data_IF_527529772264
#
_entry.id   IF_527529772264
#
_cell.length_a   1.000
_cell.length_b   1.000
_cell.length_c   1.000
_cell.angle_alpha   90.00
_cell.angle_beta   90.00
_cell.angle_gamma   90.00
#
_symmetry.space_group_name_H-M   'P 1'
#
loop_
_entity.id
_entity.type
_entity.pdbx_description
1 polymer ?
#
# COMPACT_ATOMS: atom_id res chain seq x y z
N UNK A 1 -8.16 -29.87 -0.58
CA UNK A 1 -8.71 -29.18 -1.67
C UNK A 1 -8.41 -27.52 -0.47
N UNK A 2 -8.22 -26.28 -1.04
CA UNK A 2 -7.76 -25.56 -0.61
C UNK A 2 -8.78 -24.56 -1.32
N UNK A 3 -9.93 -24.24 -1.24
CA UNK A 3 -10.78 -23.26 -1.58
C UNK A 3 -10.27 -22.18 -2.10
N UNK A 4 -10.03 -21.24 -3.11
CA UNK A 4 -9.39 -20.41 -3.64
C UNK A 4 -10.57 -19.36 -3.34
N UNK A 5 -9.71 -18.26 -2.41
CA UNK A 5 -10.40 -17.43 -1.85
C UNK A 5 -11.58 -16.29 -2.87
N UNK A 6 -12.99 -17.04 -2.61
CA UNK A 6 -13.63 -16.21 -3.27
C UNK A 6 -13.48 -14.55 -2.77
N UNK A 7 -13.05 -13.87 -4.01
CA UNK A 7 -12.87 -12.40 -3.52
C UNK A 7 -11.14 -12.13 -4.03
N UNK A 8 -11.01 -13.19 -5.08
CA UNK A 8 -9.61 -12.15 -5.81
C UNK A 8 -9.59 -11.10 -6.16
N UNK A 9 -8.61 -10.31 -5.81
CA UNK A 9 -8.70 -8.63 -6.42
C UNK A 9 -7.97 -8.94 -7.21
N UNK A 10 -8.32 -8.28 -8.90
CA UNK A 10 -8.03 -8.15 -9.64
C UNK A 10 -6.95 -7.70 -10.55
N UNK A 11 -5.92 -7.96 -10.98
CA UNK A 11 -5.13 -7.36 -10.94
C UNK A 11 -5.47 -5.61 -11.43
N UNK A 12 -6.33 -5.66 -12.38
CA UNK A 12 -6.75 -4.30 -12.70
C UNK A 12 -7.48 -3.68 -11.38
N UNK A 13 -7.99 -4.11 -10.48
CA UNK A 13 -8.84 -3.42 -9.40
C UNK A 13 -7.31 -3.06 -8.37
N UNK A 14 -6.23 -4.04 -8.36
CA UNK A 14 -4.98 -3.71 -8.05
C UNK A 14 -4.74 -2.55 -8.55
N UNK A 15 -4.23 -2.45 -9.79
CA UNK A 15 -3.73 -1.66 -10.71
C UNK A 15 -4.56 0.06 -10.34
N UNK A 16 -5.84 -0.09 -10.14
CA UNK A 16 -6.77 1.40 -9.75
C UNK A 16 -6.13 1.49 -8.46
N UNK A 17 -6.52 0.75 -7.68
CA UNK A 17 -6.29 1.22 -5.95
C UNK A 17 -4.83 1.67 -6.43
N UNK A 18 -4.03 1.10 -6.63
CA UNK A 18 -1.99 1.66 -6.82
C UNK A 18 -2.36 3.09 -7.19
N UNK A 19 -3.15 3.31 -8.23
CA UNK A 19 -2.95 4.38 -9.27
C UNK A 19 -3.23 5.61 -8.15
N UNK A 20 -4.53 5.59 -7.77
CA UNK A 20 -5.58 5.92 -6.78
C UNK A 20 -4.63 6.88 -5.26
N UNK A 21 -3.94 5.80 -4.89
CA UNK A 21 -2.96 5.62 -4.01
C UNK A 21 -1.62 6.45 -4.12
N UNK A 22 -1.08 6.49 -5.29
CA UNK A 22 -0.15 7.14 -5.73
C UNK A 22 -0.10 8.46 -5.98
N UNK A 23 -1.68 9.03 -6.32
CA UNK A 23 -2.02 10.34 -7.22
C UNK A 23 -2.08 10.80 -5.54
N UNK A 24 -2.60 10.17 -4.21
CA UNK A 24 -2.84 11.02 -3.05
C UNK A 24 -2.07 10.88 -2.40
N UNK A 25 -0.60 10.13 -2.57
CA UNK A 25 0.37 9.95 -1.58
C UNK A 25 1.27 11.35 -2.20
N UNK A 26 1.69 11.13 -3.25
CA UNK A 26 2.56 11.82 -3.91
C UNK A 26 1.91 13.51 -4.60
N UNK A 27 0.78 13.59 -4.24
CA UNK A 27 -0.11 15.19 -4.27
C UNK A 27 0.84 16.11 -4.30
N UNK A 28 1.57 16.76 -3.50
CA UNK A 28 2.54 17.58 -3.35
C UNK A 28 3.86 17.70 -3.96
N UNK A 29 3.68 19.06 -4.84
CA UNK A 29 4.73 19.47 -6.00
C UNK A 29 6.53 19.15 -5.49
N UNK A 30 6.67 18.57 -4.42
CA UNK A 30 8.43 18.23 -4.01
C UNK A 30 7.96 16.49 -4.65
N UNK A 31 6.64 16.29 -4.58
CA UNK A 31 6.79 14.43 -4.95
C UNK A 31 6.26 14.17 -6.38
N UNK A 32 6.12 15.00 -6.65
CA UNK A 32 5.22 15.33 -8.32
C UNK A 32 6.27 14.59 -9.55
N UNK A 33 7.91 14.76 -8.87
CA UNK A 33 8.51 14.12 -9.91
C UNK A 33 8.64 12.83 -9.90
N UNK A 34 8.11 12.29 -8.25
CA UNK A 34 8.18 10.26 -7.79
C UNK A 34 6.72 9.83 -8.88
N UNK A 35 5.89 10.37 -8.12
CA UNK A 35 4.81 10.37 -9.21
C UNK A 35 5.10 10.55 -11.09
N UNK A 36 5.21 11.17 -11.85
CA UNK A 36 5.83 10.68 -13.17
C UNK A 36 6.71 9.78 -13.40
N UNK A 37 7.73 9.31 -12.51
CA UNK A 37 8.27 8.30 -12.74
C UNK A 37 7.76 7.06 -12.49
N UNK A 38 7.09 6.59 -11.60
CA UNK A 38 5.73 5.95 -11.38
C UNK A 38 4.83 5.37 -12.38
N UNK A 39 4.38 6.63 -13.03
CA UNK A 39 3.66 7.11 -13.66
C UNK A 39 3.70 5.97 -14.98
N UNK A 40 4.65 6.69 -15.57
CA UNK A 40 5.18 6.21 -16.95
C UNK A 40 6.37 4.96 -17.04
N UNK A 41 6.31 4.27 -15.64
CA UNK A 41 6.63 2.92 -15.87
C UNK A 41 6.00 1.68 -15.37
N UNK A 42 4.75 2.52 -14.78
CA UNK A 42 3.54 1.05 -14.03
C UNK A 42 2.21 1.51 -14.56
N UNK A 43 1.57 2.30 -14.57
CA UNK A 43 0.46 3.24 -15.00
C UNK A 43 0.23 3.57 -16.71
N UNK A 44 0.88 4.00 -16.77
CA UNK A 44 0.89 4.23 -18.37
C UNK A 44 2.85 3.93 -19.32
N UNK A 45 2.61 2.65 -19.26
CA UNK A 45 4.32 2.51 -19.76
C UNK A 45 4.57 2.42 -20.72
N UNK A 46 5.72 3.98 -20.73
CA UNK A 46 6.85 3.87 -21.92
C UNK A 46 7.32 2.24 -21.85
N UNK A 47 8.01 2.31 -23.40
CA UNK A 47 8.55 0.74 -24.27
C UNK A 47 9.59 0.28 -23.28
N UNK A 48 10.20 1.25 -22.80
CA UNK A 48 11.76 1.08 -21.92
C UNK A 48 11.61 1.52 -20.87
N UNK A 49 12.00 1.79 -19.54
CA UNK A 49 12.79 2.96 -18.61
C UNK A 49 13.94 3.73 -18.84
N UNK A 50 14.94 3.49 -19.80
CA UNK A 50 15.38 4.30 -20.19
C UNK A 50 14.66 5.01 -21.29
N UNK A 51 13.87 4.90 -21.89
CA UNK A 51 12.68 5.77 -22.49
C UNK A 51 12.20 6.53 -21.68
N UNK A 52 11.57 5.82 -20.71
CA UNK A 52 10.64 6.81 -19.60
C UNK A 52 11.75 8.28 -18.36
N UNK A 53 12.88 7.66 -18.85
CA UNK A 53 13.87 9.15 -17.72
C UNK A 53 14.09 9.77 -19.21
N UNK A 54 14.71 9.58 -20.37
CA UNK A 54 14.45 10.21 -21.71
C UNK A 54 13.36 11.53 -21.40
N UNK A 55 12.60 10.47 -21.33
CA UNK A 55 10.81 11.80 -21.79
C UNK A 55 10.78 12.44 -20.38
N UNK A 56 11.10 11.77 -19.14
CA UNK A 56 11.15 12.99 -17.90
C UNK A 56 12.66 14.06 -17.57
N UNK A 57 13.38 13.86 -18.70
CA UNK A 57 14.55 14.96 -19.01
C UNK A 57 15.53 13.93 -17.42
N UNK A 58 15.56 13.06 -17.27
CA UNK A 58 16.05 12.59 -16.07
C UNK A 58 17.26 11.68 -16.46
N UNK A 59 18.65 11.41 -15.86
CA UNK A 59 19.57 10.38 -15.75
C UNK A 59 19.33 9.53 -15.67
N UNK A 60 19.74 8.31 -15.83
CA UNK A 60 18.80 6.95 -15.25
C UNK A 60 19.11 6.76 -14.08
N UNK A 61 20.22 6.93 -13.54
CA UNK A 61 20.49 6.65 -11.72
C UNK A 61 19.65 7.68 -11.14
N UNK A 62 19.35 8.85 -11.73
CA UNK A 62 17.96 9.67 -10.75
C UNK A 62 16.63 9.00 -11.10
N UNK A 63 16.54 8.80 -12.49
CA UNK A 63 14.86 7.94 -12.47
C UNK A 63 15.01 6.51 -11.69
N UNK A 64 16.18 6.13 -11.68
CA UNK A 64 15.76 4.47 -10.70
C UNK A 64 15.76 4.85 -9.05
N UNK A 65 16.63 6.40 -8.72
CA UNK A 65 16.00 6.77 -7.18
C UNK A 65 14.91 6.98 -7.18
N UNK A 66 14.29 7.48 -8.06
CA UNK A 66 12.63 8.33 -7.55
C UNK A 66 12.19 6.94 -8.13
N UNK A 67 12.48 5.73 -8.69
CA UNK A 67 11.28 4.79 -8.87
C UNK A 67 11.38 3.88 -7.61
N UNK A 68 12.64 3.94 -6.90
CA UNK A 68 13.20 3.07 -5.66
C UNK A 68 12.38 3.62 -4.89
N UNK A 69 12.06 5.02 -4.29
CA UNK A 69 11.39 5.95 -3.48
C UNK A 69 10.09 6.14 -3.52
N UNK A 70 9.48 5.60 -4.47
CA UNK A 70 8.54 5.64 -4.82
C UNK A 70 7.64 4.16 -4.68
N UNK A 71 8.03 3.37 -5.12
CA UNK A 71 7.84 1.76 -4.96
C UNK A 71 8.18 1.51 -3.08
N UNK A 72 9.11 2.13 -2.56
CA UNK A 72 9.02 2.17 -1.09
C UNK A 72 8.19 2.67 -0.58
N UNK A 73 7.68 3.99 -0.80
CA UNK A 73 6.56 4.72 0.08
C UNK A 73 5.34 4.33 -0.28
N UNK A 74 4.76 3.52 -1.64
CA UNK A 74 3.82 2.99 -1.69
C UNK A 74 3.66 1.14 -0.85
N UNK A 75 4.93 0.66 -0.75
CA UNK A 75 4.96 -0.55 -0.05
C UNK A 75 4.33 -0.35 1.60
N UNK A 76 5.19 0.83 2.17
CA UNK A 76 5.03 1.62 3.26
C UNK A 76 3.57 1.67 3.85
N UNK A 77 3.10 2.58 3.09
CA UNK A 77 1.38 3.23 3.31
C UNK A 77 0.63 1.84 2.84
N UNK A 78 1.13 0.90 1.99
CA UNK A 78 0.12 -0.56 2.01
C UNK A 78 0.44 -1.37 3.19
N UNK A 79 1.30 -1.70 3.86
CA UNK A 79 1.77 -2.03 5.25
C UNK A 79 0.50 -1.25 6.16
N UNK A 80 1.05 -0.22 6.47
CA UNK A 80 0.83 0.53 7.53
C UNK A 80 -0.81 0.37 7.17
N UNK A 81 -1.91 0.51 5.98
CA UNK A 81 -3.10 0.87 6.00
C UNK A 81 -3.51 -1.00 6.46
N UNK A 82 -2.94 -1.62 5.64
CA UNK A 82 -3.35 -3.10 6.22
C UNK A 82 -3.07 -3.45 7.74
N UNK A 83 -2.39 -2.84 8.88
CA UNK A 83 -2.35 -2.72 9.56
C UNK A 83 -3.54 -2.42 10.60
N UNK A 84 -3.83 -1.14 10.07
CA UNK A 84 -5.25 -0.46 10.57
C UNK A 84 -6.54 -1.16 10.55
N UNK A 85 -6.39 -1.90 9.41
CA UNK A 85 -7.74 -2.74 9.22
C UNK A 85 -7.89 -3.69 9.97
N UNK A 86 -6.40 -4.53 10.66
CA UNK A 86 -6.27 -5.29 11.80
C UNK A 86 -6.75 -4.60 13.03
N UNK A 87 -6.23 -4.03 13.06
CA UNK A 87 -6.68 -3.23 14.49
C UNK A 87 -8.11 -2.29 14.49
N UNK A 88 -8.73 -2.23 13.60
CA UNK A 88 -9.71 -1.91 13.62
C UNK A 88 -10.86 -3.30 13.57
N UNK A 89 -10.72 -4.54 13.28
CA UNK A 89 -11.58 -5.13 13.55
C UNK A 89 -11.61 -5.94 14.71
N UNK A 90 -10.47 -6.03 14.74
CA UNK A 90 -9.80 -6.88 16.64
C UNK A 90 -10.10 -5.50 17.80
N UNK A 91 -10.43 -4.15 17.29
CA UNK A 91 -11.21 -3.20 18.49
C UNK A 91 -12.22 -3.71 18.11
N UNK A 92 -13.66 -3.81 17.36
CA UNK A 92 -14.88 -3.90 16.89
C UNK A 92 -14.87 -5.21 17.41
N UNK A 93 -14.13 -6.50 17.52
CA UNK A 93 -14.11 -7.76 17.97
C UNK A 93 -14.56 -7.61 19.52
N UNK A 94 -13.47 -6.83 20.44
CA UNK A 94 -13.70 -6.77 21.55
C UNK A 94 -14.60 -5.81 22.02
N UNK A 95 -15.41 -4.58 21.37
CA UNK A 95 -16.30 -3.96 22.00
C UNK A 95 -17.23 -5.13 21.94
N UNK A 96 -17.79 -5.95 21.06
CA UNK A 96 -18.82 -6.59 20.91
C UNK A 96 -18.71 -7.98 21.39
N UNK A 97 -17.44 -8.66 22.11
CA UNK A 97 -17.64 -10.09 22.86
C UNK A 97 -16.11 -9.73 24.38
N UNK A 98 -16.19 -9.07 25.24
CA UNK A 98 -15.24 -8.22 26.29
C UNK A 98 -15.03 -9.75 26.62
N UNK A 99 -13.82 -9.77 26.65
CA UNK A 99 -13.36 -10.63 27.33
C UNK A 99 -13.91 -11.26 28.83
N UNK A 100 -14.40 -12.14 28.89
CA UNK A 100 -15.21 -12.59 30.33
C UNK A 100 -13.77 -12.41 31.32
N UNK A 101 -14.14 -11.13 32.55
CA UNK A 101 -13.49 -11.28 33.76
C UNK A 101 -13.39 -12.66 33.99
N UNK A 102 -12.34 -13.67 33.82
CA UNK A 102 -12.15 -14.60 34.74
C UNK A 102 -12.52 -14.51 36.38
N UNK A 103 -13.30 -14.58 36.81
CA UNK A 103 -13.47 -14.29 38.75
C UNK A 103 -12.25 -15.20 38.87
N UNK A 104 -11.24 -14.26 39.54
CA UNK A 104 -10.12 -15.07 40.01
C UNK A 104 -10.81 -16.01 41.40
N UNK A 105 -10.13 -17.26 41.52
CA UNK A 105 -10.79 -18.10 42.81
C UNK A 105 -11.26 -17.61 44.26
N UNK A 106 -12.02 -17.25 44.68
CA UNK A 106 -12.51 -17.21 46.04
C UNK A 106 -11.79 -18.06 46.74
N UNK A 107 -11.05 -17.40 47.41
CA UNK A 107 -10.43 -17.22 48.56
C UNK A 107 -11.42 -17.45 49.92
N UNK A 108 -12.32 -19.00 49.86
CA UNK A 108 -12.14 -19.05 51.09
C UNK A 108 -11.76 -19.83 52.41
N UNK A 109 -11.30 -19.19 53.43
CA UNK A 109 -10.86 -19.71 54.61
C UNK A 109 -9.54 -19.61 55.16
#
# INVERSE_FOLDING_TARGET
MLTRREGAATPQALKVLLSETAATLFANERDQRIYRVLDLTYFNPAPKQEAAADRLGLSFSTYRRYLTTGVDRLIEWLGSESSKLRKRKFQHLILRNPPRHRHGPTCQS
#
